data_IF_477067428863
#
_entry.id   IF_477067428863
#
_cell.length_a   1.000
_cell.length_b   1.000
_cell.length_c   1.000
_cell.angle_alpha   90.00
_cell.angle_beta   90.00
_cell.angle_gamma   90.00
#
_symmetry.space_group_name_H-M   'P 1'
#
loop_
_entity.id
_entity.type
_entity.pdbx_description
1 polymer ?
#
# COMPACT_ATOMS: atom_id res chain seq x y z
N UNK A 1 -20.46 -5.90 0.48
CA UNK A 1 -20.36 -5.93 -1.08
C UNK A 1 -18.93 -5.11 -1.67
N UNK A 2 -19.25 -4.13 -0.83
CA UNK A 2 -18.52 -2.58 -1.61
C UNK A 2 -16.72 -3.48 -1.35
N UNK A 3 -16.73 -3.67 0.43
CA UNK A 3 -15.68 -3.99 0.72
C UNK A 3 -14.69 -5.21 0.12
N UNK A 4 -15.24 -5.81 -0.14
CA UNK A 4 -14.85 -7.16 -0.82
C UNK A 4 -14.35 -6.54 -2.31
N UNK A 5 -14.87 -5.84 -2.95
CA UNK A 5 -14.63 -5.38 -4.54
C UNK A 5 -13.62 -4.19 -4.47
N UNK A 6 -13.49 -3.72 -2.89
CA UNK A 6 -12.20 -2.90 -3.01
C UNK A 6 -10.40 -4.25 -2.06
N UNK A 7 -10.81 -4.64 -2.01
CA UNK A 7 -10.42 -5.90 -1.69
C UNK A 7 -9.34 -6.84 -3.09
N UNK A 8 -10.51 -6.84 -3.67
CA UNK A 8 -10.08 -7.40 -4.95
C UNK A 8 -9.78 -6.66 -5.86
N UNK A 9 -10.20 -5.25 -6.14
CA UNK A 9 -9.35 -4.27 -6.89
C UNK A 9 -7.94 -4.08 -6.18
N UNK A 10 -7.74 -4.15 -5.35
CA UNK A 10 -6.75 -3.54 -4.38
C UNK A 10 -5.62 -4.67 -4.40
N UNK A 11 -5.95 -6.00 -4.95
CA UNK A 11 -5.37 -7.12 -5.20
C UNK A 11 -4.86 -7.70 -6.77
N UNK A 12 -5.84 -7.55 -7.47
CA UNK A 12 -5.73 -7.27 -9.23
C UNK A 12 -4.77 -6.32 -9.45
N UNK A 13 -5.14 -4.91 -9.11
CA UNK A 13 -4.15 -3.90 -9.32
C UNK A 13 -2.59 -4.22 -9.57
N UNK A 14 -2.00 -4.45 -8.63
CA UNK A 14 -0.58 -4.95 -8.16
C UNK A 14 -0.02 -6.31 -9.31
N UNK A 15 -0.92 -7.21 -9.20
CA UNK A 15 -0.92 -7.97 -10.47
C UNK A 15 -1.01 -8.01 -12.03
N UNK A 16 -2.02 -7.06 -12.18
CA UNK A 16 -1.61 -6.51 -13.85
C UNK A 16 -0.75 -5.32 -13.96
N UNK A 17 -0.29 -4.72 -12.67
CA UNK A 17 0.57 -3.83 -12.38
C UNK A 17 2.12 -4.37 -12.66
N UNK A 18 2.20 -5.86 -12.43
CA UNK A 18 3.42 -6.83 -12.62
C UNK A 18 3.62 -7.57 -13.68
N UNK A 19 2.01 -7.45 -14.25
CA UNK A 19 2.27 -8.13 -15.78
C UNK A 19 3.03 -7.10 -16.67
N UNK A 20 1.94 -5.84 -16.68
CA UNK A 20 2.58 -4.90 -17.57
C UNK A 20 3.96 -4.38 -17.39
N UNK A 21 4.20 -4.45 -16.42
CA UNK A 21 6.17 -4.15 -15.81
C UNK A 21 7.31 -5.49 -16.65
N UNK A 22 6.26 -6.68 -16.42
CA UNK A 22 7.37 -7.80 -17.17
C UNK A 22 7.11 -7.29 -18.56
N UNK A 23 6.24 -7.17 -19.13
CA UNK A 23 6.54 -6.87 -20.52
C UNK A 23 7.29 -5.68 -21.44
N UNK A 24 7.12 -4.26 -20.10
CA UNK A 24 7.96 -3.55 -20.45
C UNK A 24 9.35 -3.76 -20.06
N UNK A 25 9.58 -4.13 -19.21
CA UNK A 25 11.19 -4.05 -18.50
C UNK A 25 11.47 -5.68 -18.25
N UNK A 26 11.65 -6.75 -19.55
CA UNK A 26 11.62 -8.16 -19.69
C UNK A 26 12.86 -8.16 -18.72
N UNK A 27 13.92 -7.54 -18.63
CA UNK A 27 15.30 -7.74 -17.76
C UNK A 27 14.59 -7.16 -16.65
N UNK A 28 13.91 -7.28 -16.01
CA UNK A 28 13.83 -6.87 -14.34
C UNK A 28 13.33 -8.17 -13.79
N UNK A 29 14.48 -8.65 -12.42
CA UNK A 29 13.96 -10.25 -12.12
C UNK A 29 12.48 -9.44 -11.52
N UNK A 30 12.34 -10.65 -11.20
CA UNK A 30 10.54 -10.81 -10.46
C UNK A 30 10.43 -10.27 -9.29
N UNK A 31 11.36 -10.36 -8.47
CA UNK A 31 11.22 -9.76 -7.02
C UNK A 31 11.12 -8.39 -7.20
N UNK A 32 12.02 -7.64 -8.44
CA UNK A 32 12.14 -6.14 -8.49
C UNK A 32 10.65 -5.39 -8.80
N UNK A 33 10.10 -6.34 -9.99
CA UNK A 33 8.29 -5.96 -10.46
C UNK A 33 7.80 -6.31 -9.08
N UNK A 34 7.66 -7.84 -8.29
CA UNK A 34 6.19 -7.78 -7.58
C UNK A 34 6.72 -6.07 -6.34
N UNK A 35 8.15 -5.92 -5.89
CA UNK A 35 8.00 -4.76 -4.87
C UNK A 35 7.93 -3.31 -5.50
N UNK A 36 8.25 -2.97 -7.28
CA UNK A 36 7.51 -1.79 -7.57
C UNK A 36 5.77 -1.94 -7.93
N UNK A 37 5.89 -2.98 -8.20
CA UNK A 37 4.35 -3.11 -8.79
C UNK A 37 3.32 -3.11 -7.38
N UNK A 38 4.11 -3.58 -5.87
CA UNK A 38 3.14 -3.74 -4.43
C UNK A 38 3.23 -2.60 -3.83
N UNK A 39 4.14 -1.43 -4.45
CA UNK A 39 4.11 -0.10 -3.65
C UNK A 39 3.36 0.71 -3.91
N UNK A 40 2.52 0.80 -4.77
CA UNK A 40 2.08 2.73 -5.36
C UNK A 40 0.85 2.73 -3.89
N UNK A 41 -0.08 1.69 -3.68
CA UNK A 41 -1.39 2.11 -2.94
C UNK A 41 -0.74 2.29 -1.61
N UNK A 42 0.23 0.85 -1.07
CA UNK A 42 1.11 1.32 0.40
C UNK A 42 1.78 2.69 0.67
N UNK A 43 2.09 2.90 -0.40
CA UNK A 43 2.92 4.40 -0.62
C UNK A 43 1.89 5.30 -0.69
N UNK A 44 1.16 5.63 -1.38
CA UNK A 44 -0.32 6.76 -1.16
C UNK A 44 -0.77 7.04 0.50
N UNK A 45 -0.79 5.56 0.68
CA UNK A 45 -1.59 5.46 2.15
C UNK A 45 -0.29 6.21 2.85
N UNK A 46 0.65 5.30 2.85
CA UNK A 46 1.67 6.25 4.05
C UNK A 46 1.87 7.42 3.75
N UNK A 47 1.91 8.05 2.76
CA UNK A 47 2.20 9.48 2.38
C UNK A 47 1.51 10.15 3.51
N UNK A 48 -0.12 9.96 3.02
CA UNK A 48 -1.57 10.40 3.74
C UNK A 48 -1.44 10.72 5.32
N UNK A 49 -0.78 9.04 5.41
CA UNK A 49 -0.87 9.08 7.11
C UNK A 49 0.15 9.83 7.79
N UNK A 50 0.98 9.87 7.11
CA UNK A 50 2.41 10.77 7.55
C UNK A 50 1.85 12.65 7.67
N UNK A 51 1.09 12.59 6.31
CA UNK A 51 0.48 13.94 6.34
C UNK A 51 -0.24 14.56 7.92
N UNK A 52 -1.05 13.49 7.82
CA UNK A 52 -2.23 13.39 8.94
C UNK A 52 -1.19 13.63 10.53
N UNK A 53 0.06 13.10 10.40
CA UNK A 53 0.39 12.90 11.58
C UNK A 53 1.25 14.10 11.89
N UNK A 54 1.83 14.75 11.02
CA UNK A 54 2.41 16.05 10.96
C UNK A 54 1.64 17.04 11.07
N UNK A 55 0.55 16.93 10.47
CA UNK A 55 -0.89 18.26 10.85
C UNK A 55 -1.34 18.33 11.83
N UNK A 56 -1.33 16.99 12.66
CA UNK A 56 -2.28 16.77 14.00
C UNK A 56 -0.75 17.46 15.23
N UNK A 57 0.16 16.69 15.47
CA UNK A 57 1.21 17.64 15.84
C UNK A 57 2.04 18.52 15.61
N UNK A 58 1.88 19.57 14.56
CA UNK A 58 1.72 21.04 14.57
C UNK A 58 0.62 21.65 15.13
N UNK A 59 -0.72 21.39 15.58
CA UNK A 59 -2.00 21.78 15.46
C UNK A 59 -1.80 22.63 16.95
N UNK A 60 -1.95 23.62 17.22
CA UNK A 60 -1.92 23.87 18.61
C UNK A 60 -3.02 23.45 19.11
N UNK A 61 -2.97 23.05 20.77
CA UNK A 61 -3.91 22.62 21.67
C UNK A 61 -5.26 23.06 21.42
N UNK A 62 -5.63 24.73 21.54
CA UNK A 62 -6.20 25.20 21.20
C UNK A 62 -7.38 24.92 20.03
N UNK A 63 -7.20 24.50 19.24
CA UNK A 63 -7.67 24.07 17.64
C UNK A 63 -7.96 22.60 17.91
N UNK A 64 -7.22 21.92 18.28
CA UNK A 64 -7.36 20.50 18.78
C UNK A 64 -8.64 20.08 19.71
N UNK A 65 -9.75 19.94 18.63
CA UNK A 65 -10.89 19.40 19.28
C UNK A 65 -10.80 18.22 20.92
N UNK A 66 -11.34 18.01 22.11
CA UNK A 66 -10.97 16.90 22.64
C UNK A 66 -10.55 15.96 22.49
N UNK A 67 -9.62 15.38 22.14
CA UNK A 67 -8.76 14.44 21.29
C UNK A 67 -8.84 13.88 19.88
N UNK A 68 -9.12 14.69 19.72
CA UNK A 68 -9.41 14.64 18.14
C UNK A 68 -8.16 14.49 17.29
N UNK A 69 -7.20 15.11 17.66
CA UNK A 69 -5.62 14.93 17.10
C UNK A 69 -5.00 14.27 17.83
N UNK A 70 -5.21 13.72 19.09
CA UNK A 70 -4.69 12.09 19.86
C UNK A 70 -5.30 10.91 18.55
N UNK A 71 -6.48 11.06 18.41
CA UNK A 71 -7.23 9.90 17.81
C UNK A 71 -6.51 10.19 16.22
N UNK A 72 -6.63 11.19 15.78
CA UNK A 72 -5.96 11.08 14.60
C UNK A 72 -4.53 10.81 13.87
N UNK A 73 -3.96 10.76 14.98
CA UNK A 73 -2.18 9.70 14.95
C UNK A 73 -2.13 8.65 15.44
N UNK A 74 -3.28 8.25 15.93
CA UNK A 74 -3.26 6.51 16.55
C UNK A 74 -4.02 5.86 15.49
N UNK A 75 -5.14 6.42 14.34
CA UNK A 75 -5.47 5.56 13.69
C UNK A 75 -4.55 5.58 12.32
N UNK A 76 -3.87 7.03 12.31
CA UNK A 76 -3.03 7.30 11.03
C UNK A 76 -1.69 5.90 11.09
N UNK A 77 -1.25 5.73 12.33
CA UNK A 77 -0.21 4.53 12.89
C UNK A 77 -0.55 3.24 13.01
N UNK A 78 -1.91 3.39 13.16
CA UNK A 78 -2.67 2.07 12.73
C UNK A 78 -2.70 1.79 11.28
N UNK A 79 -3.08 2.60 10.69
CA UNK A 79 -3.42 2.55 8.93
C UNK A 79 -2.11 2.06 8.51
N UNK A 80 -1.34 2.98 9.21
CA UNK A 80 0.61 2.29 8.03
C UNK A 80 0.97 1.41 8.86
N UNK A 81 0.72 0.12 9.73
CA UNK A 81 0.78 -1.13 9.61
C UNK A 81 -0.01 -1.91 8.79
N UNK A 82 -1.39 -1.25 8.57
CA UNK A 82 -2.20 -2.10 7.88
C UNK A 82 -1.81 -1.81 6.34
N UNK A 83 -1.23 -0.67 5.93
CA UNK A 83 -0.60 -0.30 4.76
C UNK A 83 0.63 -1.10 4.72
N UNK A 84 1.50 -1.44 5.14
CA UNK A 84 2.86 -2.09 5.83
C UNK A 84 1.97 -3.37 5.62
N UNK A 85 1.54 -3.99 6.16
CA UNK A 85 1.31 -5.55 5.55
C UNK A 85 0.51 -5.77 4.36
N UNK A 86 -0.29 -5.16 3.88
CA UNK A 86 -0.85 -5.32 2.22
C UNK A 86 -0.07 -5.22 1.37
N UNK A 87 1.52 -4.06 1.41
CA UNK A 87 2.45 -3.94 0.80
C UNK A 87 3.17 -5.36 0.18
N UNK A 88 3.54 -6.20 1.87
CA UNK A 88 4.32 -7.37 2.02
C UNK A 88 4.04 -8.48 1.48
N UNK A 89 1.97 -8.45 1.57
CA UNK A 89 1.37 -9.37 0.69
C UNK A 89 0.64 -9.25 -0.29
N UNK A 90 0.65 -8.05 -1.01
CA UNK A 90 0.88 -7.87 -2.06
C UNK A 90 2.22 -8.57 -2.93
N UNK A 91 3.19 -7.76 -2.51
CA UNK A 91 4.71 -8.57 -3.29
C UNK A 91 4.63 -9.87 -3.25
N UNK A 92 4.42 -10.80 -2.29
CA UNK A 92 4.61 -12.05 -1.91
C UNK A 92 3.71 -12.71 -2.99
N UNK A 93 2.28 -11.92 -3.25
CA UNK A 93 1.35 -12.39 -3.82
C UNK A 93 2.11 -12.08 -5.88
N UNK A 94 2.18 -11.21 -5.78
CA UNK A 94 2.82 -10.55 -7.27
C UNK A 94 4.53 -11.84 -7.53
N UNK A 95 5.00 -11.66 -6.78
CA UNK A 95 6.14 -12.66 -6.89
C UNK A 95 5.68 -14.00 -7.19
N UNK A 96 4.64 -14.90 -6.28
CA UNK A 96 4.15 -15.91 -6.41
C UNK A 96 3.30 -16.10 -7.85
N UNK A 97 2.64 -15.33 -8.11
CA UNK A 97 2.26 -14.99 -9.40
C UNK A 97 2.93 -15.43 -10.91
N UNK A 98 4.16 -14.48 -10.73
CA UNK A 98 5.21 -14.39 -11.35
C UNK A 98 6.09 -15.78 -11.38
N UNK A 99 6.30 -16.30 -10.55
CA UNK A 99 6.92 -17.66 -10.65
C UNK A 99 5.84 -18.72 -11.63
N UNK A 100 4.48 -18.73 -10.83
CA UNK A 100 4.05 -19.55 -11.59
C UNK A 100 3.44 -19.39 -13.17
N UNK A 101 3.79 -18.01 -13.39
CA UNK A 101 3.89 -18.26 -15.03
C UNK A 101 5.46 -18.46 -15.48
N UNK A 102 6.47 -19.06 -14.79
CA UNK A 102 7.51 -18.62 -15.32
C UNK A 102 7.80 -20.35 -15.24
N UNK A 103 6.79 -21.31 -15.28
CA UNK A 103 6.76 -22.98 -15.12
C UNK A 103 6.38 -23.35 -16.98
N UNK A 104 6.99 -23.62 -17.21
CA UNK A 104 6.88 -24.12 -19.04
C UNK A 104 5.48 -25.21 -18.65
#
# INVERSE_FOLDING_TARGET
>A
MIELLLILAALAIPAFLGHLLRLVRPQWTARRISYIAASPIPLLIAVACVFIIVEASMTPSEKCGVDACGMAMAMSVITLVIAFALFVIGAIIVALWLRHTEKP
#
